data_IF_702278087939
#
_entry.id   IF_702278087939
#
_cell.length_a   1.000
_cell.length_b   1.000
_cell.length_c   1.000
_cell.angle_alpha   90.00
_cell.angle_beta   90.00
_cell.angle_gamma   90.00
#
_symmetry.space_group_name_H-M   'P 1'
#
loop_
_entity.id
_entity.type
_entity.pdbx_description
1 polymer ?
#
# COMPACT_ATOMS: atom_id res chain seq x y z
N UNK A 1 22.98 -36.17 8.10
CA UNK A 1 22.71 -35.83 6.97
C UNK A 1 23.15 -34.61 6.01
N UNK A 2 24.24 -34.19 6.29
CA UNK A 2 24.67 -32.98 6.09
C UNK A 2 25.55 -32.46 4.61
N UNK A 3 25.60 -33.68 3.77
CA UNK A 3 26.84 -33.63 2.74
C UNK A 3 26.37 -33.42 1.06
N UNK A 4 24.40 -33.86 1.05
CA UNK A 4 23.58 -33.67 -0.20
C UNK A 4 23.52 -32.64 -1.02
N UNK A 5 23.78 -31.39 0.29
CA UNK A 5 23.15 -30.22 0.08
C UNK A 5 23.69 -29.15 -1.24
N UNK A 6 25.34 -29.56 -0.47
CA UNK A 6 26.41 -28.21 -0.83
C UNK A 6 26.64 -27.78 -2.71
N UNK A 7 26.57 -29.24 -3.27
CA UNK A 7 26.78 -30.01 -4.33
C UNK A 7 25.63 -29.27 -5.58
N UNK A 8 24.53 -28.97 -5.20
CA UNK A 8 23.70 -28.44 -5.50
C UNK A 8 23.42 -26.88 -5.40
N UNK A 9 23.72 -26.16 -4.63
CA UNK A 9 23.58 -24.56 -4.42
C UNK A 9 24.90 -24.36 -5.98
N UNK A 10 25.87 -25.17 -5.96
CA UNK A 10 26.92 -24.21 -6.90
C UNK A 10 26.70 -24.20 -8.43
N UNK A 11 25.65 -25.35 -8.86
CA UNK A 11 25.15 -25.59 -9.60
C UNK A 11 23.73 -24.62 -10.10
N UNK A 12 23.41 -23.94 -9.46
CA UNK A 12 22.41 -22.79 -9.23
C UNK A 12 22.50 -21.53 -9.43
N UNK A 13 23.70 -21.38 -9.16
CA UNK A 13 24.62 -19.99 -9.00
C UNK A 13 24.92 -19.52 -10.55
N UNK A 14 24.71 -20.18 -10.79
CA UNK A 14 25.43 -20.05 -12.66
C UNK A 14 24.06 -19.85 -13.63
N UNK A 15 22.58 -20.09 -13.35
CA UNK A 15 21.91 -20.20 -13.88
C UNK A 15 21.56 -18.35 -14.53
N UNK A 16 20.44 -18.09 -14.97
CA UNK A 16 19.58 -16.87 -15.09
C UNK A 16 18.52 -17.19 -13.39
N UNK A 17 18.57 -15.47 -13.58
CA UNK A 17 17.53 -15.51 -11.79
C UNK A 17 15.89 -16.06 -12.20
N UNK A 18 15.16 -16.37 -13.68
CA UNK A 18 14.17 -16.86 -13.76
C UNK A 18 14.30 -18.22 -13.71
N UNK A 19 15.64 -19.30 -14.70
CA UNK A 19 15.38 -20.45 -13.69
C UNK A 19 15.87 -20.83 -12.86
N UNK A 20 16.40 -19.69 -11.84
CA UNK A 20 16.25 -20.32 -10.40
C UNK A 20 15.31 -20.14 -9.29
N UNK A 21 14.39 -18.91 -9.85
CA UNK A 21 13.16 -19.23 -9.25
C UNK A 21 12.32 -20.38 -9.73
N UNK A 22 11.91 -20.94 -10.93
CA UNK A 22 11.35 -21.91 -11.33
C UNK A 22 11.83 -23.18 -10.22
N UNK A 23 13.21 -23.30 -10.90
CA UNK A 23 13.67 -24.83 -9.90
C UNK A 23 13.70 -24.76 -8.48
N UNK A 24 13.79 -23.41 -7.46
CA UNK A 24 13.46 -23.33 -6.21
C UNK A 24 11.52 -23.68 -5.93
N UNK A 25 11.10 -22.58 -6.89
CA UNK A 25 9.35 -23.00 -6.98
C UNK A 25 9.20 -24.70 -6.87
N UNK A 26 9.97 -25.66 -7.55
CA UNK A 26 9.67 -27.12 -7.97
C UNK A 26 10.35 -27.47 -6.74
N UNK A 27 11.34 -27.29 -6.54
CA UNK A 27 11.90 -27.87 -5.10
C UNK A 27 10.92 -27.58 -3.91
N UNK A 28 10.40 -26.73 -3.96
CA UNK A 28 9.18 -26.51 -2.49
C UNK A 28 7.59 -27.36 -2.78
N UNK A 29 7.59 -26.90 -4.57
CA UNK A 29 6.74 -28.04 -4.90
C UNK A 29 6.56 -29.44 -4.23
N UNK A 30 7.42 -29.82 -4.89
CA UNK A 30 8.08 -31.27 -4.47
C UNK A 30 7.84 -31.45 -2.87
N UNK A 31 8.56 -30.56 -2.37
CA UNK A 31 8.92 -30.79 -0.51
C UNK A 31 6.97 -30.83 -0.33
N UNK A 32 5.87 -29.97 -0.60
CA UNK A 32 4.54 -29.65 -0.15
C UNK A 32 4.23 -31.28 -0.28
N UNK A 33 4.02 -31.72 -1.40
CA UNK A 33 3.76 -32.68 -1.62
C UNK A 33 4.23 -34.03 -0.91
N UNK A 34 5.50 -34.26 -0.19
CA UNK A 34 6.29 -34.89 0.60
C UNK A 34 5.53 -34.84 2.02
N UNK A 35 5.36 -33.51 2.52
CA UNK A 35 4.63 -33.74 3.50
C UNK A 35 2.94 -34.00 3.46
N UNK A 36 2.62 -33.53 2.67
CA UNK A 36 0.78 -33.73 2.82
C UNK A 36 0.90 -35.53 2.29
N UNK A 37 1.80 -36.26 1.68
CA UNK A 37 1.83 -37.57 1.46
C UNK A 37 2.00 -38.07 3.26
N UNK A 38 2.62 -37.51 4.04
CA UNK A 38 3.21 -38.14 5.50
C UNK A 38 1.72 -38.09 6.92
N UNK A 39 1.01 -36.64 6.22
CA UNK A 39 0.04 -36.34 6.71
C UNK A 39 -1.07 -37.47 6.45
N UNK A 40 -1.39 -37.74 5.07
CA UNK A 40 -2.15 -38.39 4.54
C UNK A 40 -2.38 -39.98 5.10
N UNK A 41 -1.04 -40.34 5.57
CA UNK A 41 -0.74 -41.58 6.10
C UNK A 41 -1.55 -42.08 7.26
N UNK A 42 -2.33 -42.57 7.28
CA UNK A 42 -3.34 -43.50 8.46
C UNK A 42 -4.87 -42.93 8.42
N UNK A 43 -4.87 -42.47 7.59
CA UNK A 43 -6.69 -41.89 7.39
C UNK A 43 -7.33 -41.90 6.20
N UNK A 44 -8.21 -43.40 5.64
CA UNK A 44 -8.41 -43.22 4.92
C UNK A 44 -9.05 -42.11 3.28
N UNK A 45 -9.43 -41.28 4.61
CA UNK A 45 -10.51 -40.47 3.81
C UNK A 45 -9.44 -38.91 3.53
N UNK A 46 -8.38 -38.82 3.71
CA UNK A 46 -7.78 -37.95 3.85
C UNK A 46 -6.19 -38.21 2.86
N UNK A 47 -6.42 -39.79 2.73
CA UNK A 47 -5.28 -40.12 1.68
C UNK A 47 -6.40 -40.31 0.45
N UNK A 48 -7.64 -40.74 0.15
CA UNK A 48 -8.82 -40.03 -1.15
C UNK A 48 -8.23 -38.84 -1.40
N UNK A 49 -8.56 -38.03 -0.56
CA UNK A 49 -8.48 -36.30 -0.83
C UNK A 49 -7.53 -36.35 -1.25
N UNK A 50 -5.60 -36.31 -0.98
CA UNK A 50 -4.05 -35.97 -1.26
C UNK A 50 -4.70 -36.68 -2.58
N UNK A 51 -4.98 -37.64 -3.23
CA UNK A 51 -4.75 -38.47 -4.30
C UNK A 51 -5.31 -37.93 -5.44
N UNK A 52 -6.97 -37.51 -5.04
CA UNK A 52 -7.96 -36.61 -5.85
C UNK A 52 -7.31 -35.25 -6.01
N UNK A 53 -6.42 -34.46 -4.83
CA UNK A 53 -5.92 -33.28 -5.30
C UNK A 53 -4.90 -33.31 -6.41
N UNK A 54 -3.67 -34.83 -5.77
CA UNK A 54 -2.64 -34.89 -6.61
C UNK A 54 -3.52 -35.06 -8.10
N UNK A 55 -4.44 -35.71 -8.33
CA UNK A 55 -4.87 -35.83 -9.80
C UNK A 55 -4.59 -34.76 -10.61
N UNK A 56 -5.32 -33.61 -10.40
CA UNK A 56 -5.48 -32.32 -10.69
C UNK A 56 -4.62 -31.93 -10.45
N UNK A 57 -3.78 -31.68 -9.62
CA UNK A 57 -2.43 -30.62 -9.78
C UNK A 57 -1.36 -31.41 -10.68
N UNK A 58 -1.36 -32.42 -10.65
CA UNK A 58 -0.02 -33.48 -11.65
C UNK A 58 -0.34 -32.82 -13.55
N UNK A 59 -1.13 -32.68 -14.01
CA UNK A 59 -1.52 -31.91 -15.31
C UNK A 59 -1.30 -30.51 -15.52
N UNK A 60 -2.10 -29.86 -14.19
CA UNK A 60 -1.65 -28.40 -14.11
C UNK A 60 -0.35 -28.17 -14.09
N UNK A 61 0.70 -28.72 -13.45
CA UNK A 61 1.49 -28.38 -13.13
C UNK A 61 2.61 -28.42 -14.67
N UNK A 62 2.29 -30.03 -15.02
CA UNK A 62 2.76 -30.28 -16.29
C UNK A 62 2.73 -29.10 -17.61
N UNK A 63 1.25 -28.83 -17.28
CA UNK A 63 0.89 -27.78 -18.17
C UNK A 63 1.78 -26.59 -18.04
N UNK A 64 1.94 -25.81 -16.69
CA UNK A 64 2.49 -25.11 -16.56
C UNK A 64 3.76 -24.92 -17.18
N UNK A 65 4.55 -26.18 -17.01
CA UNK A 65 5.80 -26.16 -17.03
C UNK A 65 6.36 -26.59 -18.46
N UNK A 66 5.43 -27.50 -18.82
CA UNK A 66 5.76 -27.79 -20.58
C UNK A 66 5.29 -26.69 -21.53
N UNK A 67 4.41 -25.68 -20.98
CA UNK A 67 3.75 -24.65 -22.56
C UNK A 67 3.65 -23.53 -21.70
N UNK A 68 3.24 -23.16 -20.74
CA UNK A 68 2.93 -21.89 -20.03
C UNK A 68 4.46 -20.95 -19.77
N UNK A 69 5.21 -21.84 -19.73
CA UNK A 69 6.46 -20.84 -19.07
C UNK A 69 6.91 -20.97 -19.93
N UNK A 70 7.63 -21.88 -21.17
CA UNK A 70 8.27 -21.16 -22.39
C UNK A 70 7.66 -20.33 -23.36
N UNK A 71 6.05 -20.53 -23.58
CA UNK A 71 5.53 -19.77 -24.40
C UNK A 71 5.71 -18.22 -24.00
N UNK A 72 5.57 -18.21 -22.10
CA UNK A 72 5.86 -16.73 -21.60
C UNK A 72 7.11 -16.09 -22.04
N UNK A 73 8.17 -17.01 -21.82
CA UNK A 73 8.91 -16.53 -21.82
C UNK A 73 9.59 -15.83 -23.70
N UNK A 74 8.87 -16.64 -24.87
CA UNK A 74 8.93 -16.52 -26.03
C UNK A 74 8.21 -14.99 -25.87
N UNK A 75 7.27 -14.76 -25.68
CA UNK A 75 6.47 -13.52 -25.96
C UNK A 75 6.13 -12.76 -25.06
N UNK A 76 7.08 -12.61 -23.85
CA UNK A 76 7.49 -12.08 -22.81
C UNK A 76 7.84 -10.40 -23.43
N UNK A 77 6.48 -9.20 -23.28
CA UNK A 77 6.80 -8.02 -22.84
C UNK A 77 7.25 -7.09 -22.00
N UNK A 78 8.42 -6.21 -22.53
CA UNK A 78 8.90 -5.78 -21.48
C UNK A 78 7.95 -4.88 -20.90
N UNK A 79 8.03 -4.32 -19.34
CA UNK A 79 6.98 -3.30 -18.91
C UNK A 79 7.62 -2.73 -17.63
N UNK A 80 8.09 -1.22 -17.44
CA UNK A 80 8.63 -0.70 -16.45
C UNK A 80 7.51 -0.27 -15.36
N UNK A 81 8.20 -0.25 -14.31
CA UNK A 81 7.67 0.57 -13.54
C UNK A 81 7.51 2.26 -13.59
N UNK A 82 6.48 3.34 -13.58
CA UNK A 82 6.85 4.58 -14.12
C UNK A 82 7.69 5.30 -12.96
N UNK A 83 8.79 5.91 -13.10
CA UNK A 83 9.61 7.06 -11.74
C UNK A 83 9.39 8.32 -12.26
N UNK A 84 8.91 8.78 -10.98
CA UNK A 84 8.42 10.47 -11.34
C UNK A 84 9.45 11.25 -10.95
N UNK A 85 10.00 12.30 -11.00
CA UNK A 85 10.93 13.06 -10.48
C UNK A 85 10.40 14.04 -9.24
N UNK A 86 10.84 13.91 -8.11
CA UNK A 86 10.22 15.09 -7.43
C UNK A 86 9.77 16.46 -7.92
N UNK A 87 8.80 16.98 -7.29
CA UNK A 87 8.35 18.26 -7.55
C UNK A 87 9.05 19.35 -6.36
N UNK A 88 8.73 20.81 -6.36
CA UNK A 88 8.92 21.41 -5.26
C UNK A 88 7.34 21.19 -4.41
N UNK A 89 7.68 21.28 -3.38
CA UNK A 89 6.70 21.27 -2.55
C UNK A 89 5.75 22.67 -2.15
N UNK A 90 4.72 22.43 -1.36
CA UNK A 90 3.84 23.71 -1.68
C UNK A 90 4.51 25.31 -1.07
N UNK A 91 5.56 24.58 0.29
CA UNK A 91 5.87 25.63 0.95
C UNK A 91 6.95 26.56 0.07
N UNK A 92 7.69 25.80 -1.31
CA UNK A 92 8.32 26.84 -2.37
C UNK A 92 7.63 27.44 -2.94
N UNK A 93 6.47 26.98 -3.45
CA UNK A 93 5.57 27.63 -4.41
C UNK A 93 6.25 29.32 -3.88
N UNK A 94 5.66 29.95 -5.16
CA UNK A 94 4.66 31.29 -4.83
C UNK A 94 3.46 31.24 -4.96
N UNK A 95 3.18 32.33 -3.71
CA UNK A 95 1.69 32.44 -3.43
C UNK A 95 0.66 32.22 -4.87
N UNK A 96 1.55 32.98 -5.98
CA UNK A 96 0.18 33.32 -6.84
C UNK A 96 0.96 32.66 -8.43
N UNK A 97 1.88 31.56 -7.85
CA UNK A 97 2.46 30.32 -8.93
C UNK A 97 1.42 29.35 -9.56
N UNK A 98 0.58 29.07 -10.28
CA UNK A 98 -0.67 28.25 -10.17
C UNK A 98 -0.35 26.91 -10.67
N UNK A 99 1.13 26.92 -11.49
CA UNK A 99 1.91 25.80 -12.22
C UNK A 99 2.96 24.98 -11.23
N UNK A 100 3.16 25.82 -10.30
CA UNK A 100 4.15 24.87 -9.14
C UNK A 100 3.26 24.52 -8.28
N UNK A 101 2.07 25.08 -7.81
CA UNK A 101 1.02 24.62 -7.35
C UNK A 101 0.11 23.43 -7.67
N UNK A 102 -0.15 23.43 -9.20
CA UNK A 102 -0.92 22.31 -9.75
C UNK A 102 0.21 21.40 -9.79
N UNK A 103 1.46 21.16 -10.14
CA UNK A 103 2.59 20.01 -9.99
C UNK A 103 2.66 19.43 -9.00
N UNK A 104 2.81 20.33 -7.87
CA UNK A 104 3.17 20.06 -6.02
C UNK A 104 1.63 19.42 -5.97
N UNK A 105 0.35 19.58 -6.37
CA UNK A 105 -0.96 19.37 -6.06
C UNK A 105 -0.87 17.62 -6.53
N UNK A 106 -0.16 17.46 -7.34
CA UNK A 106 -0.28 15.99 -8.42
C UNK A 106 0.57 15.31 -7.48
N UNK A 107 1.47 15.80 -7.00
CA UNK A 107 2.54 15.13 -6.49
C UNK A 107 2.03 14.83 -5.12
N UNK A 108 1.64 15.63 -4.28
CA UNK A 108 0.57 15.06 -3.09
C UNK A 108 -0.97 13.87 -3.45
N UNK A 109 -1.72 14.05 -4.32
CA UNK A 109 -2.42 12.93 -4.62
C UNK A 109 -1.62 12.15 -5.03
N UNK A 110 -1.13 11.75 -5.49
CA UNK A 110 0.45 10.67 -5.53
C UNK A 110 0.64 9.77 -4.51
N UNK A 111 1.53 10.59 -3.65
CA UNK A 111 2.28 10.29 -2.15
C UNK A 111 0.64 10.07 -1.35
N UNK A 112 -0.60 10.91 -1.48
CA UNK A 112 -1.70 10.21 -0.54
C UNK A 112 -2.33 8.81 -0.97
N UNK A 113 -2.31 8.49 -2.09
CA UNK A 113 -2.58 6.98 -2.90
C UNK A 113 -1.13 5.79 -2.64
N UNK A 114 -0.06 6.91 -2.32
CA UNK A 114 1.29 5.34 -2.24
C UNK A 114 0.92 5.26 -0.34
N UNK A 115 0.64 6.39 0.03
CA UNK A 115 0.18 5.82 1.90
C UNK A 115 -0.68 5.12 1.94
N UNK A 116 -2.28 5.34 1.11
CA UNK A 116 -3.08 4.47 0.92
C UNK A 116 -3.44 3.18 0.94
N UNK A 117 -2.24 2.52 -0.14
CA UNK A 117 -1.34 1.37 -0.68
C UNK A 117 -0.85 0.77 0.65
N UNK A 118 0.08 1.42 1.18
CA UNK A 118 0.80 1.14 2.11
C UNK A 118 -0.25 0.45 3.40
N UNK A 119 -0.77 1.48 3.88
CA UNK A 119 -2.11 0.65 4.80
C UNK A 119 -2.85 -0.33 4.22
N UNK A 120 -3.01 -0.68 3.11
CA UNK A 120 -3.44 -1.81 2.51
C UNK A 120 -2.61 -3.33 2.54
N UNK A 121 -1.60 -3.13 2.56
CA UNK A 121 0.03 -4.27 2.33
C UNK A 121 -0.52 -4.32 3.81
N UNK A 122 -0.06 -3.87 5.02
CA UNK A 122 -0.03 -3.65 6.23
C UNK A 122 -1.22 -4.30 7.23
N UNK A 123 -2.28 -3.98 6.56
CA UNK A 123 -3.75 -4.72 6.48
C UNK A 123 -3.65 -6.31 6.02
N UNK A 124 -3.61 -6.34 4.84
CA UNK A 124 -3.24 -7.32 4.56
C UNK A 124 -2.26 -8.93 5.30
N UNK A 125 -1.04 -7.95 5.86
CA UNK A 125 -0.10 -8.65 6.64
C UNK A 125 -0.65 -9.04 8.44
N UNK A 126 -1.36 -8.25 8.61
CA UNK A 126 -2.69 -8.36 9.74
C UNK A 126 -3.56 -9.60 9.72
N UNK A 127 -4.48 -9.57 8.79
CA UNK A 127 -5.16 -10.82 8.30
C UNK A 127 -4.59 -12.32 7.71
N UNK A 128 -3.52 -12.23 7.39
CA UNK A 128 -2.43 -13.48 6.97
C UNK A 128 -1.74 -14.05 8.52
N UNK A 129 -1.25 -13.05 9.18
CA UNK A 129 -0.63 -13.41 10.56
C UNK A 129 -1.99 -13.97 11.68
N UNK A 130 -3.12 -13.51 11.38
CA UNK A 130 -4.11 -13.91 12.34
C UNK A 130 -4.73 -15.30 11.53
N UNK A 131 -5.01 -14.87 10.04
CA UNK A 131 -5.08 -16.53 9.79
C UNK A 131 -3.89 -17.52 10.08
N UNK A 132 -2.44 -17.42 9.85
CA UNK A 132 -1.80 -18.18 10.60
C UNK A 132 -1.78 -18.73 11.56
N UNK A 133 -2.13 -17.80 12.38
CA UNK A 133 -1.98 -18.22 14.20
C UNK A 133 -3.09 -17.72 15.06
N UNK A 134 -4.47 -18.68 14.45
CA UNK A 134 -5.64 -18.77 15.11
C UNK A 134 -5.72 -18.64 16.49
N UNK A 135 -5.23 -19.44 17.10
CA UNK A 135 -4.87 -19.91 18.84
C UNK A 135 -4.36 -18.58 19.31
N UNK A 136 -3.01 -18.43 18.76
CA UNK A 136 -1.70 -17.49 19.52
C UNK A 136 -1.83 -16.35 18.99
N UNK A 137 -2.70 -15.32 18.77
CA UNK A 137 -2.81 -13.85 18.24
C UNK A 137 -1.26 -13.13 18.90
N UNK A 138 -0.83 -13.74 20.40
CA UNK A 138 0.16 -12.56 20.44
C UNK A 138 1.12 -12.80 19.52
N UNK A 139 1.72 -13.47 18.87
CA UNK A 139 2.51 -13.91 18.01
C UNK A 139 2.30 -12.94 16.94
N UNK A 140 1.33 -12.08 16.33
CA UNK A 140 0.87 -11.28 15.36
C UNK A 140 1.02 -9.63 16.02
N UNK A 141 1.42 -9.44 17.61
CA UNK A 141 2.02 -8.22 18.20
C UNK A 141 2.80 -6.70 17.67
N UNK A 142 4.05 -7.36 16.87
CA UNK A 142 4.97 -6.49 15.86
C UNK A 142 4.04 -5.97 14.56
N UNK A 143 2.82 -7.16 13.93
CA UNK A 143 2.18 -6.73 12.63
C UNK A 143 1.78 -5.71 12.92
N UNK A 144 0.72 -5.88 14.18
CA UNK A 144 -0.46 -5.10 14.32
C UNK A 144 0.08 -3.55 15.21
N UNK A 145 1.16 -3.52 15.95
CA UNK A 145 1.45 -2.33 16.19
C UNK A 145 2.44 -1.45 15.03
N UNK A 146 2.92 -2.50 13.99
CA UNK A 146 3.28 -1.64 12.60
C UNK A 146 2.50 -0.59 11.82
N UNK A 147 1.25 -1.52 11.67
CA UNK A 147 -0.23 -1.19 11.44
C UNK A 147 -0.81 -0.24 12.02
N UNK A 148 -1.14 0.21 13.28
CA UNK A 148 -1.30 0.55 14.06
C UNK A 148 -0.72 2.52 14.20
N UNK A 149 0.40 1.89 14.19
CA UNK A 149 1.09 3.33 13.83
C UNK A 149 1.54 3.86 12.39
N UNK A 150 1.25 3.41 11.70
CA UNK A 150 0.72 3.66 10.06
C UNK A 150 -0.73 4.80 10.19
N UNK A 151 -1.58 3.80 10.72
CA UNK A 151 -2.64 4.07 10.89
C UNK A 151 -2.64 5.78 11.74
N UNK A 152 -2.32 5.61 12.51
CA UNK A 152 -2.15 6.95 13.12
C UNK A 152 -0.92 8.46 12.95
N UNK A 153 -0.30 7.32 11.88
CA UNK A 153 0.19 8.47 11.03
C UNK A 153 -0.64 8.93 9.78
N UNK A 154 -0.86 7.78 9.21
CA UNK A 154 -1.82 8.09 8.14
C UNK A 154 -2.96 9.48 8.83
N UNK A 155 -3.54 9.15 9.72
CA UNK A 155 -4.44 10.02 10.10
C UNK A 155 -4.14 11.48 10.79
N UNK A 156 -2.90 11.19 10.81
CA UNK A 156 -2.34 12.67 11.50
C UNK A 156 -1.91 13.62 10.51
N UNK A 157 -1.88 12.62 9.08
CA UNK A 157 -1.10 13.30 7.69
C UNK A 157 -2.64 14.01 6.89
N UNK A 158 -3.34 13.16 6.54
CA UNK A 158 -5.21 13.10 6.08
C UNK A 158 -6.00 13.39 6.65
N UNK A 159 -6.43 12.74 7.98
CA UNK A 159 -7.47 13.08 8.38
C UNK A 159 -8.22 14.62 8.69
N UNK A 160 -9.26 14.35 8.94
CA UNK A 160 -10.55 15.56 8.54
C UNK A 160 -10.29 16.34 7.99
N UNK A 161 -9.90 16.26 6.94
CA UNK A 161 -9.41 17.53 5.53
C UNK A 161 -10.53 17.68 4.95
N UNK A 162 -11.40 16.68 4.62
CA UNK A 162 -12.75 16.31 3.87
C UNK A 162 -12.44 15.92 2.18
N UNK A 163 -12.92 15.95 1.34
CA UNK A 163 -12.86 15.26 0.07
C UNK A 163 -12.87 16.08 -0.98
N UNK A 164 -12.54 17.18 -0.83
CA UNK A 164 -11.78 18.50 -1.44
C UNK A 164 -10.72 18.96 -1.16
N UNK A 165 -9.94 18.49 -0.13
CA UNK A 165 -8.89 19.05 0.08
C UNK A 165 -7.57 18.92 -0.62
N UNK A 166 -6.60 20.01 -0.66
CA UNK A 166 -5.67 20.41 -1.45
C UNK A 166 -4.32 20.20 -0.70
N UNK A 167 -3.10 20.06 -1.28
CA UNK A 167 -1.98 19.91 -0.28
C UNK A 167 -1.97 21.32 0.18
N UNK A 168 -3.02 22.51 0.15
CA UNK A 168 -2.45 23.84 1.08
C UNK A 168 -3.37 23.38 2.16
N UNK A 169 -4.59 22.55 2.13
CA UNK A 169 -4.61 22.55 3.37
C UNK A 169 -4.09 21.37 4.56
N UNK A 170 -3.23 20.54 4.07
CA UNK A 170 -2.92 19.58 4.57
C UNK A 170 -1.19 20.58 4.93
N UNK A 171 -0.77 21.31 4.61
CA UNK A 171 0.07 22.35 4.83
C UNK A 171 -0.24 23.11 5.80
N UNK A 172 -1.45 23.88 5.82
CA UNK A 172 -2.21 24.44 7.12
C UNK A 172 -2.35 23.43 8.33
N UNK A 173 -3.02 22.61 8.11
CA UNK A 173 -2.80 21.05 8.99
C UNK A 173 -1.38 20.95 9.98
N UNK A 174 -0.42 20.89 8.83
CA UNK A 174 0.67 20.57 9.36
C UNK A 174 1.09 21.84 10.06
N UNK A 175 0.81 23.23 9.77
CA UNK A 175 1.70 24.27 11.16
C UNK A 175 0.75 24.39 12.00
N UNK A 176 -0.87 24.19 11.78
CA UNK A 176 -1.32 23.87 13.07
C UNK A 176 -1.05 23.27 14.34
N UNK A 177 -0.19 21.30 13.52
CA UNK A 177 -0.21 20.79 14.78
C UNK A 177 1.41 21.01 15.05
N UNK A 178 2.20 21.53 14.35
CA UNK A 178 3.21 22.37 14.83
C UNK A 178 3.63 23.70 15.80
N UNK A 179 2.40 24.50 15.52
CA UNK A 179 2.23 25.40 16.53
C UNK A 179 1.32 24.76 18.01
N UNK A 180 0.85 23.67 17.86
CA UNK A 180 0.06 23.06 18.65
C UNK A 180 1.03 21.98 20.12
N UNK A 181 1.92 21.57 19.31
CA UNK A 181 3.19 20.92 19.56
C UNK A 181 4.02 21.77 20.59
N UNK A 182 4.28 23.33 19.75
CA UNK A 182 5.31 24.42 20.78
C UNK A 182 4.53 24.99 21.77
N UNK A 183 3.16 24.64 21.99
CA UNK A 183 2.19 25.28 23.23
C UNK A 183 2.34 24.13 23.94
N UNK A 184 2.27 23.10 24.04
CA UNK A 184 2.40 21.82 24.93
C UNK A 184 3.17 20.64 24.95
N UNK A 185 4.39 21.51 25.22
CA UNK A 185 5.40 20.40 25.23
C UNK A 185 5.40 19.93 26.37
N UNK A 186 4.61 19.69 27.53
CA UNK A 186 4.31 18.52 28.38
C UNK A 186 3.59 17.50 27.67
N UNK A 187 2.45 17.75 27.15
CA UNK A 187 1.91 16.67 26.25
C UNK A 187 2.76 15.91 25.49
N UNK A 188 3.54 16.23 24.72
CA UNK A 188 4.48 15.72 23.45
C UNK A 188 5.70 14.95 24.69
N UNK A 189 6.05 15.44 25.93
CA UNK A 189 6.40 14.46 26.82
C UNK A 189 6.21 13.37 27.40
N UNK A 190 5.12 13.77 27.81
CA UNK A 190 3.92 12.61 28.34
C UNK A 190 3.95 11.20 27.25
N UNK A 191 3.38 11.94 25.93
CA UNK A 191 3.39 10.99 25.02
C UNK A 191 4.62 10.06 24.70
N UNK A 192 5.73 10.67 24.54
CA UNK A 192 7.02 10.22 23.93
C UNK A 192 7.25 9.15 25.53
N UNK A 193 7.23 9.30 27.02
CA UNK A 193 6.86 8.43 27.75
C UNK A 193 6.35 7.62 27.58
N UNK A 194 5.13 7.49 27.57
CA UNK A 194 4.07 6.33 26.88
C UNK A 194 4.80 5.83 25.90
N UNK A 195 4.75 5.87 24.92
CA UNK A 195 5.20 5.16 23.75
C UNK A 195 6.47 4.48 23.94
N UNK A 196 7.49 4.94 24.96
CA UNK A 196 8.77 4.30 25.23
C UNK A 196 8.61 2.80 26.38
N UNK A 197 7.34 3.49 27.22
CA UNK A 197 7.15 2.13 27.96
C UNK A 197 6.39 1.22 26.87
N UNK A 198 5.77 1.65 26.44
CA UNK A 198 4.76 0.72 25.34
C UNK A 198 5.78 -0.29 24.30
N UNK A 199 6.83 0.52 23.78
CA UNK A 199 7.73 -0.57 22.67
C UNK A 199 8.58 -0.99 24.15
N UNK A 200 8.77 -1.32 25.42
CA UNK A 200 9.73 -1.66 25.93
C UNK A 200 8.84 -2.94 26.45
N UNK A 201 7.13 -3.17 27.11
CA UNK A 201 6.10 -3.54 27.21
C UNK A 201 6.12 -5.14 25.54
N UNK A 202 6.01 -3.87 24.54
CA UNK A 202 6.27 -5.24 23.46
C UNK A 202 7.54 -6.05 23.16
N UNK A 203 8.89 -5.21 23.51
CA UNK A 203 10.12 -6.42 23.65
C UNK A 203 10.01 -7.44 24.60
N UNK A 204 9.39 -7.24 26.02
CA UNK A 204 8.94 -7.64 27.35
C UNK A 204 8.30 -9.28 27.08
N UNK A 205 7.48 -9.21 25.47
CA UNK A 205 6.64 -9.99 25.06
C UNK A 205 5.36 -9.71 25.95
N UNK A 206 5.28 -8.38 26.44
CA UNK A 206 3.52 -8.17 27.27
C UNK A 206 3.08 -7.30 26.30
N UNK A 207 1.91 -8.05 25.15
CA UNK A 207 1.24 -7.47 24.13
C UNK A 207 0.13 -6.39 24.88
N UNK A 208 0.30 -5.40 24.69
CA UNK A 208 -0.85 -4.71 25.28
C UNK A 208 -1.84 -3.90 24.48
N UNK A 209 -2.67 -4.42 23.98
CA UNK A 209 -4.04 -3.78 22.79
C UNK A 209 -4.31 -2.78 23.34
N UNK A 210 -4.78 -2.33 24.76
CA UNK A 210 -5.37 -1.21 25.26
C UNK A 210 -4.39 0.60 25.03
N UNK A 211 -3.18 0.00 24.62
CA UNK A 211 -2.30 1.47 24.29
C UNK A 211 -3.10 2.62 23.15
N UNK A 212 -3.78 1.39 21.99
CA UNK A 212 -3.68 2.16 20.73
C UNK A 212 -5.49 2.11 20.84
N UNK A 213 -6.20 1.73 21.94
CA UNK A 213 -7.78 1.29 21.90
C UNK A 213 -8.41 3.34 22.30
N UNK A 214 -8.59 3.64 21.52
CA UNK A 214 -9.38 4.89 22.33
C UNK A 214 -11.35 4.52 22.55
N UNK A 215 -11.43 3.02 22.16
CA UNK A 215 -12.75 2.73 22.42
C UNK A 215 -13.43 1.56 21.12
N UNK A 216 -12.08 2.07 19.98
CA UNK A 216 -12.73 1.17 18.57
C UNK A 216 -11.42 -0.03 18.61
N UNK A 217 -12.33 -1.61 18.05
CA UNK A 217 -11.07 -2.63 17.39
C UNK A 217 -10.92 -2.40 16.16
N UNK A 218 -9.65 -2.82 15.61
CA UNK A 218 -9.73 -3.35 14.14
C UNK A 218 -10.95 -3.90 13.66
N UNK A 219 -11.35 -4.36 14.05
CA UNK A 219 -13.24 -4.89 12.93
C UNK A 219 -13.97 -3.76 13.15
N UNK A 220 -13.76 -3.17 14.40
CA UNK A 220 -15.09 -1.94 14.20
C UNK A 220 -14.94 -0.95 13.63
N UNK A 221 -13.58 -0.62 13.28
CA UNK A 221 -12.17 0.55 12.59
C UNK A 221 -13.04 0.08 10.85
N UNK A 222 -12.81 -0.95 10.21
CA UNK A 222 -13.52 -1.69 9.27
C UNK A 222 -14.73 -1.60 9.02
N UNK A 223 -15.80 -0.88 9.91
CA UNK A 223 -16.56 -0.90 9.93
C UNK A 223 -17.47 0.35 9.65
N UNK A 224 -16.48 1.05 10.62
CA UNK A 224 -16.68 2.11 10.49
C UNK A 224 -16.17 3.41 9.75
N UNK A 225 -15.12 3.08 9.08
CA UNK A 225 -14.26 3.45 8.20
C UNK A 225 -14.84 3.70 6.73
N UNK A 226 -15.47 4.92 6.31
CA UNK A 226 -15.89 4.94 4.89
C UNK A 226 -15.23 3.85 4.29
N UNK A 227 -15.10 2.97 3.33
CA UNK A 227 -14.04 2.20 2.30
C UNK A 227 -13.26 3.64 1.92
N UNK A 228 -12.04 3.51 2.13
CA UNK A 228 -11.34 5.08 2.22
C UNK A 228 -10.98 4.47 0.66
N UNK A 229 -12.26 5.00 -0.24
CA UNK A 229 -11.56 5.41 -1.43
C UNK A 229 -10.75 6.00 -1.80
N UNK A 230 -9.45 5.82 -1.05
CA UNK A 230 -7.86 6.39 -1.60
C UNK A 230 -8.02 5.74 -3.21
N UNK A 231 -8.80 5.46 -3.82
CA UNK A 231 -8.81 5.21 -5.40
C UNK A 231 -9.17 6.57 -5.68
N UNK A 232 -9.94 7.86 -5.05
CA UNK A 232 -10.45 8.93 -5.54
C UNK A 232 -9.18 9.86 -5.05
N UNK A 233 -8.26 9.93 -6.18
CA UNK A 233 -6.79 11.00 -5.70
C UNK A 233 -7.38 12.25 -6.16
N UNK A 234 -8.27 12.16 -6.57
CA UNK A 234 -8.98 13.64 -6.97
C UNK A 234 -10.10 14.08 -6.49
N UNK A 235 -10.23 15.53 -6.17
CA UNK A 235 -12.01 16.08 -5.32
C UNK A 235 -13.07 15.10 -6.23
N UNK A 236 -14.36 14.81 -5.73
CA UNK A 236 -15.34 14.51 -6.73
C UNK A 236 -16.07 15.62 -7.66
N UNK A 237 -15.45 16.98 -7.62
CA UNK A 237 -15.95 18.38 -8.07
C UNK A 237 -15.27 18.37 -8.96
N UNK A 238 -13.64 18.19 -9.22
CA UNK A 238 -12.91 18.32 -9.96
C UNK A 238 -13.04 16.97 -10.77
N UNK A 239 -13.98 17.46 -11.82
CA UNK A 239 -14.06 16.96 -13.16
C UNK A 239 -12.66 17.00 -13.65
N UNK A 240 -12.37 16.12 -14.66
CA UNK A 240 -11.21 16.14 -15.65
C UNK A 240 -11.73 17.30 -16.61
N UNK A 241 -11.99 18.32 -16.46
CA UNK A 241 -11.91 19.57 -17.64
C UNK A 241 -10.56 19.18 -17.82
N UNK A 242 -10.62 19.01 -19.53
CA UNK A 242 -9.51 19.25 -20.48
C UNK A 242 -8.62 20.17 -19.65
N UNK A 243 -7.77 20.50 -18.70
CA UNK A 243 -6.89 21.35 -18.52
C UNK A 243 -6.05 21.56 -19.83
N UNK A 244 -6.39 22.34 -21.27
CA UNK A 244 -6.01 22.88 -22.33
C UNK A 244 -4.60 22.55 -22.01
N UNK A 245 -4.32 21.83 -23.12
CA UNK A 245 -2.80 21.01 -23.56
C UNK A 245 -2.56 22.11 -24.32
N UNK A 246 -3.02 23.29 -24.53
CA UNK A 246 -2.46 24.50 -24.82
C UNK A 246 -1.67 25.63 -24.04
N UNK A 247 -0.43 25.03 -23.67
CA UNK A 247 0.31 26.17 -23.06
C UNK A 247 0.10 27.91 -23.55
N UNK A 248 -0.15 27.85 -24.96
CA UNK A 248 -0.52 28.93 -25.65
C UNK A 248 -1.64 29.54 -24.78
N UNK A 249 -2.59 29.08 -24.21
CA UNK A 249 -3.79 29.36 -23.32
C UNK A 249 -3.46 30.34 -22.25
N UNK A 250 -1.95 29.33 -21.30
CA UNK A 250 -1.61 30.38 -20.42
C UNK A 250 -0.51 31.33 -20.69
N UNK A 251 -0.19 31.22 -21.77
CA UNK A 251 1.09 32.45 -21.66
C UNK A 251 0.01 33.83 -22.45
N UNK A 252 -1.21 33.25 -23.18
CA UNK A 252 -1.97 34.08 -23.21
C UNK A 252 -3.18 34.90 -22.30
N UNK A 253 -3.07 34.21 -21.14
CA UNK A 253 -3.67 35.11 -20.02
C UNK A 253 -2.57 35.55 -18.97
N UNK A 254 -1.48 35.16 -19.35
CA UNK A 254 -0.49 36.24 -18.72
C UNK A 254 0.09 37.02 -19.56
N UNK A 255 -0.24 37.28 -20.63
CA UNK A 255 -0.01 38.45 -21.48
C UNK A 255 -1.48 39.67 -21.72
N UNK A 256 -2.50 38.70 -21.29
CA UNK A 256 -4.44 39.34 -21.51
C UNK A 256 -4.67 39.21 -20.09
N UNK A 257 -4.87 39.41 -18.81
CA UNK A 257 -6.00 39.23 -18.09
C UNK A 257 -7.54 39.12 -18.60
N UNK A 258 -7.75 39.90 -19.31
CA UNK A 258 -8.96 39.66 -19.69
C UNK A 258 -9.76 39.14 -20.60
N UNK A 259 -8.65 37.93 -21.22
CA UNK A 259 -8.91 37.01 -22.02
C UNK A 259 -9.70 35.93 -21.33
N UNK A 260 -9.44 35.60 -20.32
CA UNK A 260 -10.14 34.59 -19.18
C UNK A 260 -11.82 35.04 -19.11
N UNK A 261 -12.00 36.55 -19.19
CA UNK A 261 -13.09 36.94 -18.51
C UNK A 261 -13.99 36.56 -20.37
N UNK A 262 -13.56 36.44 -21.30
CA UNK A 262 -14.53 36.13 -23.04
C UNK A 262 -15.06 35.46 -22.68
N UNK A 263 -14.11 33.75 -22.11
CA UNK A 263 -14.45 32.43 -22.59
C UNK A 263 -15.52 32.38 -21.34
N UNK A 264 -15.81 32.86 -19.68
CA UNK A 264 -16.00 32.43 -18.51
C UNK A 264 -17.64 31.96 -19.09
N UNK A 265 -18.59 32.69 -19.36
CA UNK A 265 -19.80 32.56 -19.09
C UNK A 265 -20.78 32.13 -20.39
N UNK A 266 -20.52 31.20 -21.23
CA UNK A 266 -21.36 30.59 -22.12
C UNK A 266 -21.82 29.21 -22.08
N UNK A 267 -22.38 28.53 -21.04
CA UNK A 267 -22.86 27.53 -20.50
C UNK A 267 -24.25 28.01 -20.20
N UNK A 268 -25.08 27.48 -21.29
CA UNK A 268 -26.51 27.38 -21.42
C UNK A 268 -26.86 26.63 -20.31
N UNK A 269 -27.38 26.55 -19.28
CA UNK A 269 -27.87 25.51 -18.31
C UNK A 269 -28.83 24.83 -18.72
N UNK A 270 -28.99 23.83 -19.91
CA UNK A 270 -30.71 23.43 -20.10
C UNK A 270 -30.96 22.48 -19.15
N UNK A 271 -32.27 23.41 -18.67
CA UNK A 271 -33.39 23.39 -17.22
C UNK A 271 -34.58 22.20 -18.08
N UNK A 272 -34.24 21.14 -18.80
CA UNK A 272 -35.26 19.86 -19.44
C UNK A 272 -33.80 18.97 -19.29
#
# INVERSE_FOLDING_TARGET
>A
MGEVMTESVDQTANLPPILRRRLQDRKEWEAYWKVRKMEAEGAPFITLRYYVHRAFDFPATFFREKIVEPLHDKYKKPYYHRRLNRVPEIDQCGVNDMACFFEANEQYRLDKMVDGNILDILKQRIERCFTYNENNLNKCANVLEDFEEAELNFFIKYGELGSEADCRDVYMKQKHRMIWERRHPEIMEERERLYKEHKEQLKAGKFDYSFWKKGMFFQDKKNHEPPYEFFLSKSTLEDDKPLSKDWKYYKKVQEDPEFDKEQGKKSSIRFF
#
